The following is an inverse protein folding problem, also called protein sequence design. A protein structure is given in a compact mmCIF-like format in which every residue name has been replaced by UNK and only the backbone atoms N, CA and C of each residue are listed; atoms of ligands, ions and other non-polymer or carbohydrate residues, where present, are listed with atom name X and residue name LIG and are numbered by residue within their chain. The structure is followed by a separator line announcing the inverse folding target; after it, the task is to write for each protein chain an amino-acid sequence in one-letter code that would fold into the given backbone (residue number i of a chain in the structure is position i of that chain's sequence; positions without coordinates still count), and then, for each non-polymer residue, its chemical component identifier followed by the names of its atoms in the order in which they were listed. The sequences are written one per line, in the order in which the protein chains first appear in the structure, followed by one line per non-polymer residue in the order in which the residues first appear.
data_IF_400922551763
#
_entry.id   IF_400922551763
#
_cell.length_a   1.000
_cell.length_b   1.000
_cell.length_c   1.000
_cell.angle_alpha   90.00
_cell.angle_beta   90.00
_cell.angle_gamma   90.00
#
_symmetry.space_group_name_H-M   'P 1'
#
loop_
_entity.id
_entity.type
_entity.pdbx_description
1 polymer ?
#
# COMPACT_ATOMS: atom_id res chain seq x y z
N UNK A 1 -8.08 18.12 12.06
CA UNK A 1 -8.88 17.56 11.28
C UNK A 1 -7.60 17.12 9.72
N UNK A 2 -6.42 17.77 10.37
CA UNK A 2 -5.17 17.19 9.49
C UNK A 2 -4.96 15.29 9.29
N UNK A 3 -5.13 15.31 10.89
CA UNK A 3 -4.84 13.30 11.25
C UNK A 3 -5.59 12.83 10.40
N UNK A 4 -6.97 13.13 10.20
CA UNK A 4 -7.95 12.19 10.08
C UNK A 4 -7.76 12.32 8.43
N UNK A 5 -7.62 13.33 7.64
CA UNK A 5 -7.21 13.31 6.47
C UNK A 5 -5.91 12.74 6.27
N UNK A 6 -5.07 12.53 6.56
CA UNK A 6 -4.11 11.98 6.53
C UNK A 6 -3.87 10.42 6.55
N UNK A 7 -5.21 9.71 7.60
CA UNK A 7 -5.26 8.57 7.82
C UNK A 7 -6.52 8.07 6.90
N UNK A 8 -7.21 8.90 6.42
CA UNK A 8 -8.50 8.16 5.34
C UNK A 8 -7.79 8.38 3.82
N UNK A 9 -7.47 9.56 3.27
CA UNK A 9 -7.20 9.36 2.29
C UNK A 9 -6.25 8.61 1.22
N UNK A 10 -4.60 8.21 2.04
CA UNK A 10 -3.86 7.92 1.90
C UNK A 10 -4.50 6.17 1.84
N UNK A 11 -5.49 5.46 2.43
CA UNK A 11 -6.16 4.22 2.56
C UNK A 11 -7.56 3.70 1.81
N UNK A 12 -8.51 5.19 1.58
CA UNK A 12 -9.62 5.38 0.84
C UNK A 12 -8.88 5.27 -0.40
N UNK A 13 -8.44 6.27 -0.80
CA UNK A 13 -7.70 6.54 -2.77
C UNK A 13 -7.69 4.79 -3.36
N UNK A 14 -6.19 4.28 -2.71
CA UNK A 14 -6.04 3.12 -3.26
C UNK A 14 -6.74 1.84 -3.05
N UNK A 15 -7.35 1.97 -1.79
CA UNK A 15 -8.57 0.88 -1.57
C UNK A 15 -9.58 0.94 -3.16
N UNK A 16 -10.08 2.40 -3.28
CA UNK A 16 -11.11 2.43 -4.34
C UNK A 16 -10.93 2.38 -5.56
N UNK A 17 -9.46 2.56 -5.96
CA UNK A 17 -9.00 1.98 -6.92
C UNK A 17 -8.78 1.10 -7.44
N UNK A 18 -8.19 -0.15 -6.51
CA UNK A 18 -8.38 -1.49 -6.61
C UNK A 18 -9.50 -1.73 -6.11
N UNK A 19 -10.47 -1.75 -5.58
CA UNK A 19 -11.90 -1.93 -5.83
C UNK A 19 -12.53 -1.85 -7.10
N UNK A 20 -12.27 -0.61 -7.59
CA UNK A 20 -12.46 -0.43 -9.08
C UNK A 20 -12.10 -1.25 -10.00
N UNK A 21 -10.66 -1.08 -10.32
CA UNK A 21 -9.88 -2.45 -10.97
C UNK A 21 -10.39 -3.75 -11.07
N UNK A 22 -11.14 -4.16 -9.76
CA UNK A 22 -11.38 -5.35 -9.00
C UNK A 22 -13.22 -5.93 -9.72
N UNK A 23 -13.62 -4.63 -9.75
CA UNK A 23 -15.11 -4.48 -10.20
C UNK A 23 -14.98 -4.65 -11.87
N UNK A 24 -14.24 -4.00 -12.60
CA UNK A 24 -13.88 -4.03 -14.15
C UNK A 24 -14.06 -5.10 -14.57
N UNK A 25 -12.58 -5.69 -13.91
CA UNK A 25 -11.81 -7.29 -14.65
C UNK A 25 -12.59 -8.24 -14.51
N UNK A 26 -12.92 -9.41 -15.08
CA UNK A 26 -14.07 -10.96 -14.97
C UNK A 26 -13.45 -11.53 -14.74
N UNK A 27 -11.99 -11.46 -14.84
CA UNK A 27 -11.16 -12.83 -14.92
C UNK A 27 -10.98 -13.41 -13.38
N UNK A 28 -10.51 -12.66 -12.85
CA UNK A 28 -11.06 -13.32 -11.01
C UNK A 28 -12.30 -14.09 -10.44
N UNK A 29 -13.82 -13.83 -11.41
CA UNK A 29 -14.87 -14.80 -11.47
C UNK A 29 -14.18 -16.25 -11.26
N UNK A 30 -13.42 -16.85 -12.77
CA UNK A 30 -13.47 -17.79 -12.63
C UNK A 30 -12.44 -18.69 -12.09
N UNK A 31 -11.77 -18.22 -11.22
CA UNK A 31 -10.62 -18.84 -9.81
C UNK A 31 -11.25 -19.29 -8.70
N UNK A 32 -11.22 -20.94 -8.76
CA UNK A 32 -12.28 -21.65 -8.06
C UNK A 32 -10.84 -22.94 -7.40
N UNK A 33 -10.39 -23.54 -8.74
CA UNK A 33 -9.33 -24.43 -8.42
C UNK A 33 -7.77 -24.20 -8.63
N UNK A 34 -6.89 -22.77 -8.68
CA UNK A 34 -5.62 -22.74 -8.91
C UNK A 34 -5.41 -21.46 -7.85
N UNK A 35 -5.89 -21.75 -6.36
CA UNK A 35 -5.72 -20.61 -5.28
C UNK A 35 -4.06 -20.68 -4.59
N UNK A 36 -2.89 -21.40 -5.31
CA UNK A 36 -2.12 -22.35 -4.78
C UNK A 36 -0.94 -21.18 -5.54
N UNK A 37 -0.76 -19.90 -6.61
CA UNK A 37 0.19 -19.30 -6.57
C UNK A 37 -0.34 -17.66 -6.85
N UNK A 38 0.23 -17.07 -6.15
CA UNK A 38 -0.11 -15.37 -5.91
C UNK A 38 0.46 -14.70 -7.29
N UNK A 39 -1.18 -14.49 -7.96
CA UNK A 39 -1.22 -13.89 -8.76
C UNK A 39 -1.89 -12.73 -8.48
N UNK A 40 -1.85 -11.48 -9.69
CA UNK A 40 -2.65 -10.49 -9.46
C UNK A 40 -3.80 -11.00 -9.56
N UNK A 41 -4.41 -11.63 -9.94
CA UNK A 41 -6.05 -12.20 -10.58
C UNK A 41 -6.43 -13.01 -9.02
N UNK A 42 -5.28 -13.73 -8.31
CA UNK A 42 -5.44 -14.34 -7.08
C UNK A 42 -5.91 -13.49 -6.03
N UNK A 43 -4.95 -12.38 -6.03
CA UNK A 43 -5.30 -11.04 -5.05
C UNK A 43 -6.50 -10.46 -5.02
N UNK A 44 -7.32 -10.02 -6.26
CA UNK A 44 -8.07 -9.77 -6.63
C UNK A 44 -9.48 -10.55 -6.08
N UNK A 45 -9.56 -11.89 -6.82
CA UNK A 45 -10.39 -12.93 -5.91
C UNK A 45 -10.37 -12.47 -4.62
N UNK A 46 -9.10 -12.67 -3.71
CA UNK A 46 -9.33 -12.20 -2.13
C UNK A 46 -9.85 -11.20 -1.70
N UNK A 47 -9.40 -10.39 -2.04
CA UNK A 47 -9.70 -8.54 -2.29
C UNK A 47 -11.47 -8.67 -2.02
N UNK A 48 -12.07 -9.52 -3.56
CA UNK A 48 -13.63 -8.90 -3.46
C UNK A 48 -14.19 -9.95 -1.96
N UNK A 49 -14.05 -11.01 -1.47
CA UNK A 49 -14.37 -11.52 -0.27
C UNK A 49 -13.75 -11.22 0.96
N UNK A 50 -12.64 -10.75 0.95
CA UNK A 50 -11.63 -10.05 2.05
C UNK A 50 -11.83 -8.81 2.31
N UNK A 51 -12.50 -7.95 1.34
CA UNK A 51 -12.58 -6.19 1.36
C UNK A 51 -12.49 -5.54 2.32
N UNK A 52 -13.81 -5.75 3.30
CA UNK A 52 -13.54 -4.98 4.87
C UNK A 52 -12.35 -5.07 5.28
N UNK A 53 -12.26 -6.45 5.55
CA UNK A 53 -10.98 -6.89 6.43
C UNK A 53 -9.29 -6.07 5.79
N UNK A 54 -9.46 -6.23 4.71
CA UNK A 54 -8.10 -5.35 4.12
C UNK A 54 -8.26 -3.93 4.30
N UNK A 55 -9.57 -3.45 4.32
CA UNK A 55 -9.79 -2.07 4.41
C UNK A 55 -9.20 -2.08 5.63
N UNK A 56 -9.77 -1.96 7.16
CA UNK A 56 -9.12 -2.35 8.36
C UNK A 56 -7.93 -2.92 8.61
N UNK A 57 -6.96 -3.43 7.94
CA UNK A 57 -5.55 -3.43 7.99
C UNK A 57 -4.52 -2.95 7.49
N UNK A 58 -5.38 -2.21 6.15
CA UNK A 58 -4.51 -1.13 5.58
C UNK A 58 -4.96 0.58 6.35
N UNK A 59 -5.97 0.74 6.66
CA UNK A 59 -6.13 2.03 8.22
C UNK A 59 -5.32 1.49 9.07
N UNK A 60 -4.90 0.48 9.62
CA UNK A 60 -4.42 0.41 10.93
C UNK A 60 -3.04 0.89 10.70
N UNK A 61 -2.65 -0.02 9.40
CA UNK A 61 -1.48 -0.03 8.97
C UNK A 61 -1.03 1.65 8.66
N UNK A 62 -1.90 2.30 8.43
CA UNK A 62 -1.60 4.00 8.12
C UNK A 62 -1.71 4.49 9.29
N UNK A 63 -2.63 4.24 10.40
CA UNK A 63 -2.66 4.51 11.69
C UNK A 63 -1.25 4.34 13.11
N UNK A 64 -0.80 2.94 12.41
CA UNK A 64 0.20 2.48 13.66
C UNK A 64 1.58 2.74 12.91
N UNK A 65 1.73 2.61 11.56
CA UNK A 65 2.61 2.43 11.53
C UNK A 65 3.75 3.98 10.26
N UNK A 66 2.56 3.99 9.15
CA UNK A 66 2.56 5.08 8.07
C UNK A 66 3.06 6.45 8.61
N UNK A 67 1.90 7.32 9.58
CA UNK A 67 1.41 8.53 10.07
C UNK A 67 2.49 8.24 11.32
N UNK A 68 3.13 7.54 11.87
CA UNK A 68 4.56 8.12 12.72
C UNK A 68 5.58 8.05 12.37
N UNK A 69 5.97 7.74 11.06
CA UNK A 69 6.89 7.86 10.68
C UNK A 69 6.67 8.71 9.70
N UNK A 70 5.86 9.29 9.44
CA UNK A 70 5.23 10.98 8.41
C UNK A 70 5.64 11.95 9.15
N UNK A 71 5.00 11.54 10.74
CA UNK A 71 5.75 12.75 11.19
C UNK A 71 6.67 13.19 12.24
N UNK A 72 7.38 12.17 11.56
CA UNK A 72 8.96 12.01 12.60
C UNK A 72 9.45 12.86 11.86
N UNK A 73 9.08 12.65 10.30
CA UNK A 73 10.26 13.16 8.92
C UNK A 73 9.46 14.21 8.70
N UNK A 74 8.39 14.57 8.53
CA UNK A 74 7.28 15.99 8.19
C UNK A 74 8.03 17.16 8.68
N UNK A 75 9.04 17.98 8.12
CA UNK A 75 9.72 18.69 8.64
C UNK A 75 10.86 19.04 8.79
N UNK A 76 11.58 17.98 8.03
CA UNK A 76 13.36 17.95 7.71
C UNK A 76 13.52 18.15 6.45
N UNK A 77 14.69 17.96 5.77
CA UNK A 77 15.09 18.30 4.58
C UNK A 77 14.71 17.08 3.59
N UNK A 78 14.50 17.48 2.11
CA UNK A 78 14.08 16.49 1.25
C UNK A 78 15.16 15.07 1.37
N UNK A 79 16.09 14.94 2.21
CA UNK A 79 16.62 13.73 1.94
C UNK A 79 16.08 12.85 3.38
N UNK A 80 15.15 13.11 4.42
CA UNK A 80 14.45 12.14 5.31
C UNK A 80 13.43 11.85 4.61
N UNK A 81 12.70 12.17 3.46
CA UNK A 81 12.18 12.05 2.68
C UNK A 81 12.63 10.81 1.95
N UNK A 82 13.30 10.67 1.25
CA UNK A 82 14.15 9.66 0.69
C UNK A 82 14.71 8.53 1.62
N UNK A 83 15.17 8.83 2.98
CA UNK A 83 15.41 8.13 3.69
C UNK A 83 13.99 6.96 3.90
N UNK A 84 12.81 7.60 4.06
CA UNK A 84 11.61 6.92 4.44
C UNK A 84 11.28 5.92 3.36
N UNK A 85 11.76 6.04 2.02
CA UNK A 85 11.56 5.58 1.06
C UNK A 85 12.00 4.33 0.89
N UNK A 86 13.42 4.67 1.66
CA UNK A 86 14.39 3.32 1.47
C UNK A 86 13.95 2.38 3.15
N UNK A 87 13.63 2.83 3.72
CA UNK A 87 13.09 2.26 5.12
C UNK A 87 11.53 1.72 5.34
N UNK A 88 10.79 2.24 4.11
CA UNK A 88 10.14 1.08 3.44
C UNK A 88 10.03 0.16 2.85
N UNK A 89 10.94 0.47 1.78
CA UNK A 89 11.08 -0.85 0.94
C UNK A 89 11.89 -1.96 1.56
N UNK A 90 12.67 -2.24 2.58
CA UNK A 90 13.14 -3.22 3.41
C UNK A 90 11.97 -4.16 4.30
N UNK A 91 11.03 -3.21 5.17
CA UNK A 91 9.71 -3.95 5.27
C UNK A 91 9.02 -4.72 4.35
N UNK A 92 8.87 -4.13 3.11
CA UNK A 92 7.98 -4.79 2.51
C UNK A 92 8.77 -5.97 1.22
N UNK A 93 9.80 -5.68 1.27
CA UNK A 93 10.53 -6.90 0.56
C UNK A 93 10.61 -8.23 1.79
N UNK A 94 10.87 -7.83 3.26
CA UNK A 94 10.78 -8.96 4.21
C UNK A 94 9.49 -9.42 4.26
N UNK A 95 8.11 -8.79 4.23
CA UNK A 95 6.73 -9.34 4.33
C UNK A 95 6.68 -9.66 3.24
N UNK A 96 6.90 -9.43 1.75
CA UNK A 96 6.83 -10.19 0.92
C UNK A 96 7.36 -11.57 0.57
N UNK A 97 8.78 -11.41 1.09
CA UNK A 97 9.17 -12.84 1.39
C UNK A 97 8.42 -13.89 2.17
N UNK A 98 8.39 -13.19 3.74
CA UNK A 98 7.67 -13.78 4.38
C UNK A 98 6.42 -14.27 4.10
N UNK A 99 5.67 -13.70 3.38
CA UNK A 99 3.83 -14.19 2.74
C UNK A 99 4.38 -14.96 2.27
N UNK A 100 4.87 -14.64 1.13
CA UNK A 100 5.29 -16.09 -0.06
C UNK A 100 5.41 -17.15 0.28
N UNK A 101 6.90 -17.33 1.39
CA UNK A 101 7.39 -18.38 2.31
C UNK A 101 6.61 -19.35 2.70
N UNK A 102 5.65 -18.20 3.69
CA UNK A 102 4.59 -19.42 4.14
C UNK A 102 3.35 -19.89 3.54
N UNK A 103 3.16 -18.92 2.22
CA UNK A 103 2.05 -19.59 1.26
C UNK A 103 2.56 -20.48 0.61
N UNK A 104 3.88 -20.65 -0.05
CA UNK A 104 4.37 -21.01 -1.01
C UNK A 104 4.09 -23.01 -0.65
N UNK A 105 3.75 -23.27 -1.90
CA UNK A 105 3.73 -24.85 -2.16
C UNK A 105 5.26 -25.34 -2.44
N UNK A 106 5.59 -26.51 -1.71
CA UNK A 106 6.84 -26.87 -2.32
C UNK A 106 6.91 -27.50 -3.18
N UNK A 107 5.77 -28.50 -3.79
CA UNK A 107 5.40 -29.08 -5.09
C UNK A 107 5.79 -28.45 -6.34
N UNK A 108 5.90 -26.99 -6.14
CA UNK A 108 5.74 -26.26 -7.71
C UNK A 108 7.01 -25.45 -7.80
N UNK A 109 7.85 -25.95 -6.84
CA UNK A 109 9.23 -25.61 -7.51
C UNK A 109 9.51 -23.75 -6.60
N UNK A 110 11.30 -23.64 -6.68
CA UNK A 110 11.28 -22.14 -6.19
C UNK A 110 11.19 -20.98 -6.95
N UNK A 111 10.92 -21.22 -8.45
CA UNK A 111 10.01 -20.47 -9.39
C UNK A 111 8.89 -19.61 -8.86
N UNK A 112 8.23 -20.60 -8.67
CA UNK A 112 6.91 -19.83 -8.20
C UNK A 112 6.66 -19.05 -6.86
N UNK A 113 7.81 -19.35 -6.13
CA UNK A 113 7.96 -18.59 -4.68
C UNK A 113 8.77 -17.36 -5.43
N UNK A 114 9.43 -17.34 -6.16
CA UNK A 114 10.05 -15.92 -6.89
C UNK A 114 9.11 -14.96 -7.53
N UNK A 115 8.20 -15.76 -7.89
CA UNK A 115 6.83 -14.57 -8.95
C UNK A 115 6.36 -14.27 -7.66
N UNK A 116 5.35 -14.97 -7.16
CA UNK A 116 4.77 -15.29 -5.38
C UNK A 116 5.87 -13.66 -4.92
N UNK A 117 6.53 -13.49 -4.23
CA UNK A 117 7.50 -12.38 -3.74
C UNK A 117 7.39 -11.36 -4.93
N UNK A 118 8.14 -11.21 -5.64
CA UNK A 118 7.98 -10.47 -7.02
C UNK A 118 6.39 -9.54 -6.80
N UNK A 119 5.83 -10.26 -6.84
CA UNK A 119 4.69 -9.47 -7.24
C UNK A 119 3.77 -9.37 -6.53
N UNK A 120 4.24 -9.44 -4.86
CA UNK A 120 3.33 -8.80 -3.43
C UNK A 120 4.49 -8.00 -3.29
N UNK A 121 5.53 -8.00 -3.76
CA UNK A 121 6.53 -6.40 -3.38
C UNK A 121 6.39 -5.53 -4.25
N UNK A 122 5.53 -6.03 -5.34
CA UNK A 122 5.65 -4.50 -6.58
C UNK A 122 4.01 -4.17 -6.14
N UNK A 123 2.83 -4.63 -5.60
CA UNK A 123 1.98 -4.45 -4.95
C UNK A 123 2.33 -3.25 -3.67
N UNK A 124 2.55 -4.21 -2.72
CA UNK A 124 3.05 -3.26 -1.51
C UNK A 124 4.21 -1.95 -1.94
N UNK A 125 4.90 -2.28 -2.94
CA UNK A 125 5.76 -0.78 -3.26
C UNK A 125 4.63 0.05 -3.66
N UNK A 126 4.01 -0.22 -4.81
CA UNK A 126 2.84 0.72 -5.44
C UNK A 126 2.38 1.63 -4.43
N UNK A 127 1.69 0.52 -3.55
CA UNK A 127 0.95 0.90 -1.99
C UNK A 127 1.62 2.37 -1.44
N UNK A 128 2.74 2.22 -1.50
CA UNK A 128 3.51 3.01 0.01
C UNK A 128 3.76 4.39 -1.24
N UNK A 129 4.34 4.08 -2.36
CA UNK A 129 4.53 5.42 -3.43
C UNK A 129 3.24 5.97 -3.55
N UNK A 130 1.96 5.50 -3.79
CA UNK A 130 0.64 6.36 -3.82
C UNK A 130 0.38 6.87 -2.31
N UNK A 131 0.76 6.00 -1.45
CA UNK A 131 0.12 6.68 0.43
C UNK A 131 1.14 7.70 0.27
N UNK A 132 2.61 7.84 0.13
CA UNK A 132 3.37 8.88 -0.10
C UNK A 132 3.28 9.84 -0.38
N UNK A 133 3.09 9.54 -2.00
CA UNK A 133 2.40 11.19 -2.84
C UNK A 133 1.30 12.02 -2.28
N UNK A 134 0.30 10.99 -1.37
CA UNK A 134 -0.95 11.55 -0.87
C UNK A 134 -0.62 12.34 0.08
N UNK A 135 0.19 11.67 0.85
CA UNK A 135 0.10 12.62 2.35
C UNK A 135 1.28 13.84 1.79
N UNK A 136 2.28 13.74 0.89
CA UNK A 136 3.08 14.99 0.74
C UNK A 136 2.19 15.75 -0.19
N UNK A 137 1.19 15.85 -0.94
CA UNK A 137 -0.28 16.43 -1.63
C UNK A 137 -0.75 17.17 -0.97
N UNK A 138 -1.03 16.42 0.38
CA UNK A 138 -1.68 16.71 1.75
C UNK A 138 -1.50 18.53 2.25
N UNK A 139 -0.02 17.54 2.38
CA UNK A 139 0.99 18.67 3.29
C UNK A 139 1.02 19.78 2.39
N UNK A 140 1.67 19.42 0.94
CA UNK A 140 1.78 21.14 -0.30
C UNK A 140 0.44 21.79 0.33
N UNK A 141 -0.78 21.35 0.05
CA UNK A 141 -2.03 21.83 -0.07
C UNK A 141 -2.08 22.91 1.20
N UNK A 142 -1.88 21.94 1.98
CA UNK A 142 -2.11 23.09 3.49
C UNK A 142 -0.83 23.70 3.77
N UNK A 143 0.19 23.84 3.41
CA UNK A 143 0.88 24.94 3.86
C UNK A 143 0.82 25.96 2.52
N UNK A 144 -0.19 25.61 1.18
CA UNK A 144 -0.32 26.36 0.28
C UNK A 144 -1.33 27.93 0.91
N UNK A 145 -2.78 27.03 1.48
CA UNK A 145 -3.69 27.71 2.24
C UNK A 145 -3.52 28.17 3.86
N UNK A 146 -2.60 27.47 4.14
CA UNK A 146 -2.04 28.58 5.45
C UNK A 146 -0.94 29.56 5.36
N UNK A 147 -0.37 29.53 4.56
CA UNK A 147 0.75 30.90 3.91
C UNK A 147 -0.20 31.92 4.73
N UNK A 148 0.29 32.84 5.78
CA UNK A 148 -0.18 34.24 5.83
C UNK A 148 -0.33 34.92 4.40
N UNK A 149 -1.16 35.66 4.39
CA UNK A 149 -1.23 36.58 3.35
C UNK A 149 -0.47 37.58 4.02
N UNK A 150 0.91 37.65 3.24
CA UNK A 150 1.73 39.06 3.67
C UNK A 150 1.18 40.15 2.92
N UNK A 151 0.15 40.99 3.54
CA UNK A 151 -0.15 42.16 3.78
C UNK A 151 0.82 42.89 2.50
N UNK A 152 0.26 43.12 1.60
CA UNK A 152 0.48 44.56 0.59
C UNK A 152 -0.35 45.76 0.57
#
# INVERSE_FOLDING_TARGET
MKTLLKLLLPTLIPYLIFARYTALDESHKQISEQLTEISLTSLMFYFRYSSPYLYIILFLTQYVVILPIWNSISGGPLRATAFTLLWVLIPSLLLSAGVSYVIWDRTLGADSLYDSVKTLFVVQTLYWVVNILILFTIDLIYLKTNKPQEQT
#
